data_IF_116405881003
#
_entry.id   IF_116405881003
#
_cell.length_a   1.000
_cell.length_b   1.000
_cell.length_c   1.000
_cell.angle_alpha   90.00
_cell.angle_beta   90.00
_cell.angle_gamma   90.00
#
_symmetry.space_group_name_H-M   'P 1'
#
loop_
_entity.id
_entity.type
_entity.pdbx_description
1 polymer ?
#
# COMPACT_ATOMS: atom_id res chain seq x y z
N UNK A 1 19.60 -12.13 32.71
CA UNK A 1 19.30 -12.93 31.59
C UNK A 1 19.71 -12.22 30.06
N UNK A 2 19.89 -13.32 28.94
CA UNK A 2 20.58 -12.60 27.38
C UNK A 2 19.59 -11.63 27.24
N UNK A 3 19.99 -10.50 26.87
CA UNK A 3 19.02 -9.58 25.85
C UNK A 3 17.99 -10.36 25.04
N UNK A 4 16.84 -10.23 24.90
CA UNK A 4 16.13 -10.84 23.63
C UNK A 4 16.58 -10.72 22.70
N UNK A 5 16.52 -11.44 21.68
CA UNK A 5 17.09 -11.16 20.18
C UNK A 5 15.89 -10.47 19.65
N UNK A 6 15.87 -9.63 18.76
CA UNK A 6 15.05 -8.80 17.66
C UNK A 6 14.51 -9.95 16.93
N UNK A 7 12.60 -10.28 16.97
CA UNK A 7 12.17 -11.02 15.73
C UNK A 7 12.67 -10.69 14.64
N UNK A 8 12.52 -12.02 13.84
CA UNK A 8 12.56 -11.58 12.34
C UNK A 8 11.52 -10.87 11.80
N UNK A 9 11.76 -10.37 10.81
CA UNK A 9 11.13 -9.15 10.52
C UNK A 9 10.72 -9.30 8.79
N UNK A 10 9.59 -9.20 8.15
CA UNK A 10 8.80 -9.27 7.05
C UNK A 10 8.31 -8.14 7.01
N UNK A 11 9.39 -7.81 5.29
CA UNK A 11 8.69 -6.76 4.19
C UNK A 11 7.82 -6.75 3.67
N UNK A 12 6.39 -5.96 3.77
CA UNK A 12 5.19 -5.85 2.61
C UNK A 12 5.47 -5.28 1.69
N UNK A 13 5.90 -5.51 -0.03
CA UNK A 13 5.85 -4.04 -1.00
C UNK A 13 4.42 -3.74 -0.98
N UNK A 14 4.48 -2.44 -1.66
CA UNK A 14 3.39 -1.10 -2.35
C UNK A 14 2.80 -2.72 -3.68
N UNK A 15 1.68 -1.68 -4.53
CA UNK A 15 0.85 -2.52 -5.61
C UNK A 15 1.98 -2.19 -6.29
N UNK A 16 1.93 -3.12 -7.47
CA UNK A 16 2.52 -3.40 -8.83
C UNK A 16 4.50 -3.43 -8.68
N UNK A 17 4.59 -3.73 -7.51
CA UNK A 17 6.52 -3.37 -6.91
C UNK A 17 6.75 -4.36 -6.58
N UNK A 18 6.23 -5.73 -7.63
CA UNK A 18 6.81 -7.07 -7.28
C UNK A 18 6.48 -7.99 -8.74
N UNK A 19 7.93 -8.21 -9.37
CA UNK A 19 7.55 -9.13 -10.70
C UNK A 19 6.47 -9.82 -10.64
N UNK A 20 5.71 -10.16 -11.97
CA UNK A 20 5.29 -11.50 -12.16
C UNK A 20 5.63 -12.17 -13.14
N UNK A 21 5.55 -13.56 -13.29
CA UNK A 21 5.88 -14.43 -14.21
C UNK A 21 5.12 -15.44 -14.43
N UNK A 22 5.15 -15.80 -16.22
CA UNK A 22 4.43 -16.87 -16.45
C UNK A 22 5.09 -18.15 -16.68
N UNK A 23 4.22 -19.25 -15.63
CA UNK A 23 5.34 -19.86 -15.28
C UNK A 23 4.78 -21.14 -16.46
N UNK A 24 3.88 -21.57 -17.16
CA UNK A 24 3.16 -21.98 -18.60
C UNK A 24 4.37 -21.77 -20.22
N UNK A 25 4.97 -20.47 -19.79
CA UNK A 25 6.03 -20.62 -21.18
C UNK A 25 7.10 -20.92 -20.91
N UNK A 26 8.07 -21.56 -21.98
CA UNK A 26 9.21 -22.24 -22.10
C UNK A 26 10.20 -21.40 -22.76
N UNK A 27 11.06 -20.36 -22.27
CA UNK A 27 11.56 -20.31 -21.13
C UNK A 27 10.09 -19.85 -20.00
N UNK A 28 10.60 -19.60 -18.79
CA UNK A 28 9.18 -19.42 -17.76
C UNK A 28 9.99 -17.40 -18.46
N UNK A 29 8.45 -16.84 -18.67
CA UNK A 29 8.96 -15.03 -19.26
C UNK A 29 8.29 -14.14 -17.77
N UNK A 30 8.95 -13.57 -17.67
CA UNK A 30 8.36 -12.32 -16.98
C UNK A 30 7.42 -11.14 -17.53
N UNK A 31 6.08 -11.59 -17.40
CA UNK A 31 5.13 -10.68 -17.56
C UNK A 31 5.17 -9.24 -16.86
N UNK A 32 5.38 -8.89 -15.76
CA UNK A 32 5.80 -7.63 -15.76
C UNK A 32 6.85 -7.47 -14.29
N UNK A 33 7.47 -6.55 -14.76
CA UNK A 33 8.91 -6.28 -14.22
C UNK A 33 9.46 -4.89 -14.13
N UNK A 34 10.80 -4.55 -14.00
CA UNK A 34 11.14 -3.11 -13.79
C UNK A 34 11.18 -2.16 -15.30
N UNK A 35 11.60 -3.12 -15.90
CA UNK A 35 11.32 -2.90 -17.31
C UNK A 35 10.70 -3.05 -18.87
N UNK A 36 9.96 -4.06 -18.11
CA UNK A 36 8.82 -4.95 -19.15
C UNK A 36 7.41 -4.79 -18.30
N UNK A 37 6.33 -4.65 -19.00
CA UNK A 37 4.82 -4.43 -18.35
C UNK A 37 3.86 -4.82 -19.45
N UNK A 38 3.76 -6.23 -19.47
CA UNK A 38 2.61 -6.77 -20.11
C UNK A 38 1.23 -6.70 -20.07
N UNK A 39 0.76 -5.62 -20.17
CA UNK A 39 -0.96 -5.42 -19.25
C UNK A 39 -1.75 -6.57 -19.96
N UNK A 40 -1.73 -7.01 -21.21
CA UNK A 40 -2.52 -8.17 -21.61
C UNK A 40 -2.62 -9.83 -20.87
N UNK A 41 -1.14 -9.50 -20.67
CA UNK A 41 -1.14 -11.22 -19.87
C UNK A 41 -1.48 -10.97 -18.54
N UNK A 42 -1.19 -9.33 -17.84
CA UNK A 42 -1.60 -9.45 -16.71
C UNK A 42 -3.21 -9.08 -16.35
N UNK A 43 -3.67 -9.00 -17.30
CA UNK A 43 -4.91 -8.79 -17.35
C UNK A 43 -5.95 -10.25 -16.83
N UNK A 44 -6.74 -10.38 -15.80
CA UNK A 44 -7.21 -10.95 -15.25
C UNK A 44 -9.03 -11.10 -15.95
N UNK A 45 -9.35 -12.90 -15.89
CA UNK A 45 -10.41 -13.01 -16.70
C UNK A 45 -11.68 -12.38 -15.77
N UNK A 46 -12.57 -11.97 -17.03
CA UNK A 46 -13.55 -11.32 -16.49
C UNK A 46 -14.56 -11.91 -16.11
N UNK A 47 -15.06 -13.45 -16.50
CA UNK A 47 -16.13 -14.30 -15.39
C UNK A 47 -15.52 -14.99 -14.00
N UNK A 48 -13.86 -15.13 -13.95
CA UNK A 48 -13.03 -15.24 -13.00
C UNK A 48 -11.99 -14.82 -12.48
N UNK A 49 -11.95 -14.12 -11.95
CA UNK A 49 -11.03 -13.22 -11.67
C UNK A 49 -9.40 -13.56 -11.01
N UNK A 50 -9.48 -15.07 -10.69
CA UNK A 50 -8.74 -16.06 -10.54
C UNK A 50 -7.67 -16.24 -11.54
N UNK A 51 -8.15 -16.33 -12.62
CA UNK A 51 -7.48 -16.93 -13.74
C UNK A 51 -6.99 -15.64 -14.55
N UNK A 52 -6.16 -15.93 -15.70
CA UNK A 52 -5.94 -14.86 -16.40
C UNK A 52 -6.66 -14.90 -18.00
N UNK A 53 -7.09 -13.96 -18.48
CA UNK A 53 -7.42 -13.13 -20.12
C UNK A 53 -7.04 -14.12 -20.50
N UNK A 54 -5.89 -14.02 -20.91
CA UNK A 54 -5.27 -14.79 -21.83
C UNK A 54 -4.61 -16.01 -21.53
N UNK A 55 -5.08 -17.56 -22.20
CA UNK A 55 -4.92 -18.50 -21.85
C UNK A 55 -4.00 -19.09 -22.78
N UNK A 56 -3.43 -20.17 -22.59
CA UNK A 56 -2.64 -20.73 -21.56
C UNK A 56 -1.78 -19.92 -20.44
N UNK A 57 -1.83 -19.74 -19.18
CA UNK A 57 -1.55 -18.84 -18.50
C UNK A 57 -1.54 -19.47 -17.15
N UNK A 58 0.18 -19.47 -16.40
CA UNK A 58 0.04 -19.59 -14.96
C UNK A 58 0.74 -18.15 -14.39
N UNK A 59 0.41 -17.23 -14.16
CA UNK A 59 1.07 -15.67 -13.88
C UNK A 59 1.07 -16.26 -12.61
N UNK A 60 2.66 -15.72 -11.76
CA UNK A 60 3.18 -15.86 -10.18
C UNK A 60 3.63 -15.21 -10.26
N UNK A 61 3.74 -14.68 -8.67
CA UNK A 61 4.46 -13.69 -7.91
C UNK A 61 5.90 -14.14 -7.85
N UNK A 62 6.71 -13.48 -8.69
CA UNK A 62 7.95 -13.31 -8.50
C UNK A 62 8.94 -12.57 -7.60
N UNK A 63 10.20 -11.98 -7.68
CA UNK A 63 10.92 -11.10 -6.97
C UNK A 63 10.07 -9.86 -6.37
N UNK A 64 10.68 -8.85 -5.18
CA UNK A 64 9.97 -7.71 -5.39
C UNK A 64 11.36 -6.91 -6.07
N UNK A 65 10.72 -5.49 -6.22
CA UNK A 65 11.88 -4.27 -6.99
C UNK A 65 12.61 -4.07 -6.12
N UNK A 66 13.88 -4.80 -6.69
CA UNK A 66 15.27 -4.49 -6.05
C UNK A 66 15.26 -2.70 -5.95
N UNK A 67 15.11 -2.15 -6.61
CA UNK A 67 15.24 -0.46 -6.54
C UNK A 67 14.94 0.28 -5.80
N UNK A 68 13.61 -0.61 -5.69
CA UNK A 68 12.83 0.26 -4.27
C UNK A 68 13.18 -0.21 -3.13
N UNK A 69 13.07 -1.94 -2.96
CA UNK A 69 13.38 -2.29 -1.59
C UNK A 69 14.55 -2.95 -1.31
N UNK A 70 15.59 -3.16 -2.00
CA UNK A 70 17.07 -3.52 -1.85
C UNK A 70 17.62 -3.02 -0.26
N UNK A 71 17.84 -1.81 -1.03
CA UNK A 71 18.46 -0.56 0.58
C UNK A 71 17.67 -1.25 1.76
N UNK A 72 16.62 -1.33 1.82
CA UNK A 72 16.05 -1.01 3.28
C UNK A 72 15.96 -2.75 3.94
N UNK A 73 16.28 -3.54 3.28
CA UNK A 73 16.34 -4.67 3.22
C UNK A 73 17.56 -5.29 3.74
N UNK A 74 18.52 -4.55 2.98
CA UNK A 74 19.73 -4.60 3.43
C UNK A 74 20.37 -4.50 4.67
N UNK A 75 20.09 -2.80 4.83
CA UNK A 75 20.48 -1.92 6.32
C UNK A 75 18.94 -2.24 6.98
N UNK A 76 18.07 -3.11 7.30
CA UNK A 76 17.55 -3.86 8.29
C UNK A 76 18.51 -5.18 9.04
N UNK A 77 19.11 -5.66 8.10
CA UNK A 77 19.65 -6.81 7.69
C UNK A 77 21.03 -6.71 9.10
N UNK A 78 21.70 -5.80 8.54
CA UNK A 78 22.87 -4.96 8.96
C UNK A 78 23.11 -4.83 10.14
N UNK A 79 21.55 -3.61 10.61
CA UNK A 79 21.54 -3.06 11.59
C UNK A 79 20.98 -3.57 12.46
N UNK A 80 19.42 -4.32 12.21
CA UNK A 80 19.22 -5.38 13.22
C UNK A 80 20.10 -6.11 14.04
N UNK A 81 20.99 -6.85 13.13
CA UNK A 81 22.12 -7.52 14.07
C UNK A 81 22.67 -7.26 15.38
N UNK A 82 22.85 -7.60 16.04
CA UNK A 82 24.18 -7.17 17.27
C UNK A 82 25.61 -7.63 16.76
N UNK A 83 25.59 -8.67 16.61
CA UNK A 83 27.13 -9.52 16.16
C UNK A 83 26.63 -10.39 14.25
N UNK A 84 28.21 -9.81 13.89
CA UNK A 84 28.04 -10.52 12.36
C UNK A 84 27.23 -12.20 12.48
N UNK A 85 27.35 -13.22 13.34
CA UNK A 85 27.36 -14.45 13.71
C UNK A 85 25.96 -14.47 14.39
N UNK A 86 25.09 -13.33 14.59
CA UNK A 86 23.90 -13.24 15.19
C UNK A 86 22.76 -12.60 14.38
N UNK A 87 22.92 -12.95 13.42
CA UNK A 87 21.95 -12.57 12.22
C UNK A 87 20.53 -12.21 12.72
N UNK A 88 19.87 -11.12 12.10
CA UNK A 88 18.35 -11.27 12.30
C UNK A 88 17.47 -11.01 10.91
N UNK A 89 17.15 -12.10 11.06
CA UNK A 89 16.20 -12.45 9.46
C UNK A 89 15.61 -11.38 9.15
N UNK A 90 15.63 -10.94 7.80
CA UNK A 90 14.41 -9.75 7.29
C UNK A 90 13.91 -10.40 5.57
N UNK A 91 12.54 -10.99 5.61
CA UNK A 91 11.83 -11.78 4.60
C UNK A 91 11.32 -10.74 3.38
N UNK A 92 11.71 -10.56 2.36
CA UNK A 92 10.24 -9.89 1.38
C UNK A 92 9.15 -11.32 1.12
N UNK A 93 8.11 -10.06 1.66
CA UNK A 93 6.67 -10.84 1.02
C UNK A 93 6.48 -10.54 -0.16
N UNK A 94 7.09 -11.72 -1.34
CA UNK A 94 6.46 -11.52 -2.55
C UNK A 94 5.03 -11.94 -2.83
N UNK A 95 4.01 -11.32 -3.60
CA UNK A 95 2.42 -11.51 -3.41
C UNK A 95 1.65 -11.35 -5.12
N UNK A 96 1.28 -11.75 -5.18
CA UNK A 96 0.26 -11.30 -6.56
C UNK A 96 -0.57 -9.97 -6.59
N UNK A 97 -0.10 -8.80 -6.59
CA UNK A 97 -0.54 -7.52 -6.77
C UNK A 97 -1.61 -6.98 -7.11
N UNK A 98 -2.13 -8.55 -8.21
CA UNK A 98 -3.94 -8.21 -8.67
C UNK A 98 -5.38 -9.14 -7.93
N UNK A 99 -4.65 -9.89 -7.10
CA UNK A 99 -5.92 -10.32 -6.35
C UNK A 99 -6.32 -9.71 -5.30
N UNK A 100 -7.49 -9.88 -4.97
CA UNK A 100 -8.02 -9.39 -3.55
C UNK A 100 -7.66 -9.58 -2.45
N UNK A 101 -7.19 -8.47 -1.85
CA UNK A 101 -6.41 -8.29 -0.24
C UNK A 101 -6.77 -9.39 0.44
N UNK A 102 -7.85 -10.13 0.68
CA UNK A 102 -7.58 -11.26 1.71
C UNK A 102 -7.63 -12.23 1.02
N UNK A 103 -7.58 -12.83 0.03
CA UNK A 103 -6.22 -13.98 -0.37
C UNK A 103 -4.52 -13.65 0.48
N UNK A 104 -4.53 -12.67 -0.25
CA UNK A 104 -2.83 -12.33 0.38
C UNK A 104 -2.41 -11.70 1.92
N UNK A 105 -3.84 -11.85 2.54
CA UNK A 105 -3.14 -11.31 4.13
C UNK A 105 -3.50 -12.76 4.50
N UNK A 106 -4.17 -14.47 4.20
CA UNK A 106 -3.81 -15.01 4.25
C UNK A 106 -3.10 -16.11 4.19
N UNK A 107 -1.96 -16.11 2.75
CA UNK A 107 -0.69 -16.33 2.72
C UNK A 107 0.00 -15.43 3.29
N UNK A 108 0.15 -14.20 4.23
CA UNK A 108 0.59 -13.76 4.92
C UNK A 108 0.27 -14.39 6.07
N UNK A 109 -0.55 -14.77 6.75
CA UNK A 109 -0.63 -16.02 7.75
C UNK A 109 0.11 -17.04 7.66
N UNK A 110 0.02 -17.73 6.38
CA UNK A 110 0.60 -19.01 6.15
C UNK A 110 2.47 -18.71 6.65
N UNK A 111 2.65 -17.68 5.73
CA UNK A 111 4.33 -16.75 5.60
C UNK A 111 4.72 -16.37 7.13
N UNK A 112 4.12 -15.53 8.18
CA UNK A 112 4.70 -15.96 9.07
C UNK A 112 4.63 -17.03 10.00
N UNK A 113 4.24 -17.87 9.55
CA UNK A 113 3.88 -19.05 10.47
C UNK A 113 5.25 -19.53 9.49
N UNK A 114 5.90 -19.98 8.77
CA UNK A 114 6.50 -20.17 8.01
C UNK A 114 8.39 -19.36 7.89
N UNK A 115 8.31 -17.91 8.71
CA UNK A 115 9.34 -17.70 9.08
C UNK A 115 9.42 -17.80 10.33
N UNK A 116 8.58 -17.94 11.51
CA UNK A 116 8.65 -18.65 12.58
C UNK A 116 9.52 -20.02 13.10
N UNK A 117 8.59 -20.68 12.55
CA UNK A 117 9.75 -22.34 11.98
C UNK A 117 10.89 -21.94 11.47
N UNK A 118 11.24 -21.46 10.19
CA UNK A 118 11.98 -21.30 9.94
C UNK A 118 13.15 -20.75 10.92
N UNK A 119 12.85 -19.58 11.99
CA UNK A 119 13.84 -18.99 12.66
C UNK A 119 13.97 -20.05 14.13
N UNK A 120 13.17 -21.01 14.09
CA UNK A 120 13.05 -21.72 15.47
C UNK A 120 14.53 -22.29 14.97
N UNK A 121 14.93 -22.69 14.19
CA UNK A 121 15.79 -24.04 13.22
C UNK A 121 17.27 -22.86 13.41
N UNK A 122 17.13 -21.56 13.51
CA UNK A 122 18.67 -20.99 13.85
C UNK A 122 18.89 -20.93 14.99
N UNK A 123 20.72 -21.56 15.20
CA UNK A 123 20.74 -21.68 16.42
C UNK A 123 21.03 -20.80 17.75
N UNK A 124 21.18 -19.88 17.35
CA UNK A 124 20.99 -18.66 18.34
C UNK A 124 19.52 -18.12 18.76
N UNK A 125 18.74 -18.60 17.65
CA UNK A 125 17.41 -18.02 18.30
C UNK A 125 16.65 -19.67 19.17
N UNK A 126 16.87 -20.19 18.71
CA UNK A 126 16.73 -21.74 19.67
C UNK A 126 17.73 -21.87 21.00
N UNK A 127 18.56 -21.27 21.29
CA UNK A 127 19.52 -21.06 22.35
C UNK A 127 18.97 -19.71 23.31
N UNK A 128 18.33 -19.06 22.37
CA UNK A 128 17.74 -17.56 23.34
C UNK A 128 16.07 -18.12 23.85
N UNK A 129 15.79 -19.18 23.49
CA UNK A 129 13.83 -19.46 24.28
C UNK A 129 12.97 -19.07 23.04
N UNK A 130 13.78 -18.20 21.91
CA UNK A 130 12.60 -17.55 21.02
C UNK A 130 11.25 -18.86 20.73
N UNK A 131 11.43 -19.86 20.61
CA UNK A 131 10.40 -20.63 20.36
C UNK A 131 8.99 -20.91 21.84
N UNK A 132 9.18 -20.01 22.95
CA UNK A 132 8.56 -19.79 24.19
C UNK A 132 7.33 -19.13 23.62
N UNK A 133 7.87 -17.78 23.20
CA UNK A 133 6.75 -16.70 22.71
C UNK A 133 7.49 -15.99 21.29
N UNK A 134 7.05 -17.31 20.00
CA UNK A 134 7.30 -17.32 19.28
C UNK A 134 7.13 -15.08 17.89
N UNK A 135 7.40 -14.49 17.84
CA UNK A 135 6.74 -13.59 17.34
C UNK A 135 7.35 -12.65 16.11
N UNK A 136 7.15 -11.98 15.15
CA UNK A 136 7.54 -11.47 14.09
C UNK A 136 7.45 -9.59 13.94
N UNK A 137 8.46 -9.12 13.42
CA UNK A 137 8.16 -7.65 13.47
C UNK A 137 7.77 -7.60 12.03
N UNK A 138 6.73 -6.53 11.02
CA UNK A 138 6.03 -6.45 9.77
C UNK A 138 6.39 -4.70 9.63
N UNK A 139 6.87 -4.76 7.92
CA UNK A 139 7.31 -3.28 7.37
C UNK A 139 6.60 -3.47 6.43
N UNK A 140 5.77 -2.61 6.32
CA UNK A 140 4.65 -2.53 5.26
C UNK A 140 4.78 -1.15 4.10
N UNK A 141 4.84 -1.15 2.82
CA UNK A 141 4.97 0.41 2.22
C UNK A 141 3.95 -0.06 1.53
N UNK A 142 2.98 1.46 1.31
CA UNK A 142 1.78 1.47 0.39
C UNK A 142 0.85 0.19 0.59
N UNK A 143 0.26 -0.44 -0.28
CA UNK A 143 -0.81 -1.42 0.03
C UNK A 143 -0.06 -2.40 0.69
N UNK A 144 1.19 -2.64 1.15
CA UNK A 144 1.61 -3.27 2.30
C UNK A 144 1.02 -2.93 3.86
N UNK A 145 1.12 -1.85 3.71
CA UNK A 145 0.37 -1.48 5.28
C UNK A 145 -1.06 -1.88 5.43
N UNK A 146 -1.84 -1.89 4.27
CA UNK A 146 -3.34 -2.48 4.28
C UNK A 146 -3.50 -3.62 4.58
N UNK A 147 -2.41 -4.78 4.30
CA UNK A 147 -2.47 -5.94 4.03
C UNK A 147 -2.01 -6.64 5.52
N UNK A 148 -1.30 -5.80 5.80
CA UNK A 148 -0.72 -5.55 7.55
C UNK A 148 -1.76 -5.73 8.24
N UNK A 149 -2.64 -4.51 8.59
CA UNK A 149 -3.42 -4.03 8.93
C UNK A 149 -5.35 -5.10 8.72
N UNK A 150 -5.19 -5.68 7.12
CA UNK A 150 -6.55 -6.57 6.99
C UNK A 150 -5.68 -8.20 7.59
N UNK A 151 -4.83 -8.64 7.81
CA UNK A 151 -4.38 -9.30 8.17
C UNK A 151 -4.47 -9.73 9.70
N UNK A 152 -3.81 -8.49 10.66
CA UNK A 152 -4.28 -8.37 12.34
C UNK A 152 -5.86 -8.28 12.77
N UNK A 153 -6.33 -7.61 11.63
CA UNK A 153 -8.14 -7.89 11.94
C UNK A 153 -8.65 -9.08 11.92
N UNK A 154 -7.98 -10.06 11.06
CA UNK A 154 -8.88 -11.09 10.76
C UNK A 154 -8.25 -12.41 12.06
N UNK A 155 -6.95 -11.76 12.81
CA UNK A 155 -6.91 -12.76 13.87
C UNK A 155 -7.66 -12.89 14.95
N UNK A 156 -8.01 -14.05 15.78
CA UNK A 156 -8.73 -14.17 16.44
C UNK A 156 -7.61 -14.57 18.06
N UNK A 157 -7.71 -13.23 18.49
CA UNK A 157 -6.45 -13.10 19.98
C UNK A 157 -5.37 -12.38 19.27
N UNK A 158 -4.35 -12.92 20.38
CA UNK A 158 -3.22 -12.23 19.84
C UNK A 158 -2.93 -12.51 18.87
N UNK A 159 -2.23 -11.92 17.77
CA UNK A 159 -1.03 -12.11 16.97
C UNK A 159 0.12 -12.26 16.86
N UNK A 160 1.05 -13.07 16.35
CA UNK A 160 2.17 -13.77 16.73
C UNK A 160 2.82 -12.18 15.74
N UNK A 161 2.86 -11.12 16.18
CA UNK A 161 3.37 -10.13 15.93
C UNK A 161 3.43 -8.85 17.09
N UNK A 162 5.23 -8.41 17.20
CA UNK A 162 5.28 -7.59 18.38
C UNK A 162 5.35 -6.01 17.83
N UNK A 163 5.50 -6.15 16.38
CA UNK A 163 6.17 -4.22 16.30
C UNK A 163 5.67 -4.12 14.82
N UNK A 164 4.98 -3.08 13.97
CA UNK A 164 4.38 -2.75 12.84
C UNK A 164 4.89 -1.57 12.11
N UNK A 165 5.12 -1.39 11.23
CA UNK A 165 5.68 0.03 10.52
C UNK A 165 5.05 0.00 9.34
N UNK A 166 4.41 0.97 9.22
CA UNK A 166 3.72 1.28 7.60
C UNK A 166 4.24 2.81 7.24
N UNK A 167 4.58 2.64 5.96
CA UNK A 167 5.29 3.64 5.44
C UNK A 167 4.08 3.60 4.16
N UNK A 168 3.84 5.21 4.04
CA UNK A 168 2.84 5.86 2.84
C UNK A 168 1.59 5.01 2.92
N UNK A 169 1.29 4.27 3.57
CA UNK A 169 -0.22 3.17 3.28
C UNK A 169 -1.57 3.94 3.32
N UNK A 170 -1.80 3.69 1.56
CA UNK A 170 -3.38 4.32 1.83
C UNK A 170 -4.60 3.65 2.68
N UNK A 171 -4.46 3.83 3.80
CA UNK A 171 -5.37 3.42 4.72
C UNK A 171 -7.05 3.52 4.30
N UNK A 172 -6.86 4.62 4.40
CA UNK A 172 -8.64 5.31 3.46
C UNK A 172 -8.59 5.58 2.05
N UNK A 173 -7.41 4.93 1.08
CA UNK A 173 -7.91 5.01 -0.23
C UNK A 173 -6.55 6.26 -0.81
N UNK A 174 -6.60 6.44 -2.48
CA UNK A 174 -6.22 7.66 -3.30
C UNK A 174 -7.28 7.56 -4.11
N UNK A 175 -7.41 8.82 -4.43
CA UNK A 175 -7.86 9.59 -5.62
C UNK A 175 -7.32 8.42 -6.97
N UNK A 176 -6.26 8.59 -7.21
CA UNK A 176 -5.29 7.94 -8.28
C UNK A 176 -5.74 6.69 -8.61
N UNK A 177 -6.18 5.64 -7.63
CA UNK A 177 -6.83 4.61 -7.76
C UNK A 177 -7.97 4.54 -9.22
N UNK A 178 -8.72 5.48 -8.37
CA UNK A 178 -9.73 6.31 -8.98
C UNK A 178 -9.75 6.46 -10.40
N UNK A 179 -8.46 7.59 -11.02
CA UNK A 179 -8.34 8.32 -12.30
C UNK A 179 -7.58 7.18 -12.94
N UNK A 180 -6.75 5.74 -12.39
CA UNK A 180 -6.21 4.65 -13.25
C UNK A 180 -7.80 3.64 -13.96
N UNK A 181 -8.79 3.67 -12.71
CA UNK A 181 -9.75 2.82 -13.51
C UNK A 181 -10.47 3.57 -14.61
N UNK A 182 -10.76 5.05 -14.38
CA UNK A 182 -11.22 6.08 -15.31
C UNK A 182 -10.66 5.88 -16.61
N UNK A 183 -8.95 6.47 -16.73
CA UNK A 183 -8.30 6.75 -17.69
C UNK A 183 -7.28 5.79 -18.21
N UNK A 184 -6.97 4.47 -17.44
CA UNK A 184 -5.83 4.06 -17.40
C UNK A 184 -4.71 4.75 -16.98
N UNK A 185 -4.24 5.73 -16.69
CA UNK A 185 -3.29 6.69 -15.96
C UNK A 185 -3.39 7.25 -14.74
N UNK A 186 -1.87 7.16 -13.80
CA UNK A 186 -2.05 7.41 -12.42
C UNK A 186 -0.87 7.78 -12.56
N UNK A 187 -0.42 8.28 -11.19
CA UNK A 187 1.14 8.28 -10.44
C UNK A 187 1.55 6.85 -9.63
N UNK A 188 0.05 5.67 -10.35
CA UNK A 188 0.51 4.52 -9.86
C UNK A 188 1.06 3.71 -11.00
N UNK A 189 2.10 4.10 -11.75
CA UNK A 189 2.48 4.08 -12.90
C UNK A 189 3.42 4.64 -13.83
N UNK A 190 4.52 4.21 -15.04
CA UNK A 190 5.32 5.18 -15.34
C UNK A 190 5.38 5.27 -16.83
N UNK A 191 4.12 4.61 -17.56
CA UNK A 191 4.19 5.11 -19.09
C UNK A 191 2.74 5.80 -19.58
N UNK A 192 3.09 6.22 -20.53
CA UNK A 192 1.73 7.03 -21.41
C UNK A 192 0.59 5.95 -21.46
N UNK A 193 -0.60 6.71 -21.53
CA UNK A 193 -1.63 6.33 -21.27
C UNK A 193 -2.18 4.84 -22.82
N UNK A 194 -3.01 3.91 -22.12
CA UNK A 194 -2.54 2.77 -23.46
C UNK A 194 -3.91 2.46 -23.26
N UNK A 195 -4.59 1.76 -24.08
CA UNK A 195 -6.19 1.20 -23.64
C UNK A 195 -6.24 -0.16 -22.91
N UNK A 196 -4.97 -1.00 -23.10
CA UNK A 196 -4.38 -2.25 -22.44
C UNK A 196 -4.63 -2.02 -21.35
N UNK A 197 -3.70 -0.62 -20.69
CA UNK A 197 -3.52 -0.57 -19.51
C UNK A 197 -4.78 -0.18 -18.82
N UNK A 198 -5.56 0.02 -19.42
CA UNK A 198 -7.14 1.30 -18.36
C UNK A 198 -7.75 -0.24 -18.70
N UNK A 199 -7.65 -1.33 -19.48
CA UNK A 199 -8.42 -2.84 -19.58
C UNK A 199 -7.86 -3.41 -18.27
N UNK A 200 -7.03 -3.67 -18.05
CA UNK A 200 -6.24 -4.41 -16.61
C UNK A 200 -6.62 -3.60 -15.47
N UNK A 201 -6.42 -2.35 -15.85
CA UNK A 201 -6.95 -1.83 -14.42
C UNK A 201 -8.32 -1.91 -13.98
N UNK A 202 -9.19 -2.00 -14.83
CA UNK A 202 -10.79 -2.30 -14.42
C UNK A 202 -10.70 -3.79 -14.26
N UNK A 203 -10.14 -4.53 -14.13
CA UNK A 203 -10.33 -6.18 -14.21
C UNK A 203 -9.14 -6.71 -13.14
N UNK A 204 -8.50 -5.74 -12.36
CA UNK A 204 -7.36 -5.65 -11.39
C UNK A 204 -7.98 -5.52 -9.93
N UNK A 205 -8.86 -6.65 -9.21
CA UNK A 205 -9.13 -6.56 -7.77
C UNK A 205 -8.67 -5.78 -6.99
N UNK A 206 -7.16 -5.68 -5.93
CA UNK A 206 -6.22 -5.08 -5.97
C UNK A 206 -6.60 -3.63 -5.65
N UNK A 207 -6.90 -3.08 -6.91
CA UNK A 207 -6.69 -1.67 -7.37
C UNK A 207 -8.10 -0.81 -6.44
N UNK A 208 -9.03 -1.70 -6.73
CA UNK A 208 -10.42 -1.18 -6.23
C UNK A 208 -10.12 -1.34 -4.55
N UNK A 209 -9.61 -1.87 -3.52
CA UNK A 209 -9.46 -1.55 -2.55
C UNK A 209 -8.48 -0.40 -2.05
N UNK A 210 -7.91 0.48 -2.96
CA UNK A 210 -7.86 1.46 -2.66
C UNK A 210 -8.35 2.92 -3.36
N UNK A 211 -9.44 2.68 -3.32
CA UNK A 211 -10.69 3.41 -3.50
C UNK A 211 -10.97 4.49 -2.14
N UNK A 212 -11.04 5.56 -2.40
CA UNK A 212 -11.30 6.05 -1.28
C UNK A 212 -12.01 5.94 -0.64
N UNK A 213 -12.35 5.76 1.02
CA UNK A 213 -13.42 5.92 2.01
C UNK A 213 -13.56 7.48 2.64
N UNK A 214 -13.10 7.74 2.32
CA UNK A 214 -13.26 9.59 3.03
C UNK A 214 -13.67 10.63 1.93
N UNK A 215 -14.42 10.97 2.71
CA UNK A 215 -15.84 12.24 1.78
C UNK A 215 -14.61 13.72 1.40
N UNK A 216 -13.87 13.86 2.34
CA UNK A 216 -13.02 14.97 2.15
C UNK A 216 -12.76 14.92 1.09
N UNK A 217 -12.93 16.44 0.37
CA UNK A 217 -12.28 16.61 -1.33
C UNK A 217 -12.70 15.86 -2.33
N UNK A 218 -13.71 14.84 -1.75
CA UNK A 218 -14.85 14.08 -2.45
C UNK A 218 -15.97 15.58 -3.15
N UNK A 219 -16.46 16.25 -4.24
CA UNK A 219 -16.70 17.20 -4.57
C UNK A 219 -18.17 16.59 -5.73
N UNK A 220 -19.54 16.68 -4.87
CA UNK A 220 -20.03 15.80 -5.81
C UNK A 220 -21.14 17.03 -6.20
N UNK A 221 -21.56 17.77 -7.61
CA UNK A 221 -22.22 19.02 -7.76
C UNK A 221 -23.36 18.73 -8.04
N UNK A 222 -24.09 17.35 -8.07
CA UNK A 222 -25.86 16.97 -8.15
C UNK A 222 -25.57 16.36 -7.19
N UNK A 223 -26.65 16.62 -6.16
CA UNK A 223 -27.37 15.84 -5.04
C UNK A 223 -28.28 14.74 -5.36
N UNK A 224 -28.24 14.31 -6.69
CA UNK A 224 -28.53 13.10 -7.43
C UNK A 224 -28.05 11.82 -7.51
N UNK A 225 -26.55 12.44 -7.65
CA UNK A 225 -25.39 11.34 -7.39
C UNK A 225 -24.81 10.72 -6.16
N UNK A 226 -24.46 9.69 -6.59
CA UNK A 226 -23.97 9.14 -4.81
C UNK A 226 -22.82 9.40 -4.15
N UNK A 227 -22.97 9.71 -2.48
CA UNK A 227 -22.28 10.27 -2.05
C UNK A 227 -20.77 9.33 -1.74
N UNK A 228 -20.75 8.35 -2.54
CA UNK A 228 -19.48 7.09 -2.22
C UNK A 228 -19.41 6.80 -3.51
N UNK A 229 -17.92 6.57 -3.81
CA UNK A 229 -17.52 5.70 -4.74
C UNK A 229 -17.63 4.23 -5.15
N UNK A 230 -18.02 3.47 -3.94
CA UNK A 230 -18.62 2.59 -3.71
C UNK A 230 -19.87 1.69 -4.54
N UNK A 231 -20.50 2.85 -4.75
CA UNK A 231 -22.20 2.56 -5.49
C UNK A 231 -21.35 3.36 -7.46
N UNK A 232 -22.02 1.85 -7.92
CA UNK A 232 -21.25 1.52 -9.15
C UNK A 232 -22.28 2.95 -10.27
N UNK A 233 -23.42 3.48 -9.85
CA UNK A 233 -24.04 4.98 -10.22
C UNK A 233 -22.91 5.96 -10.15
N UNK A 234 -22.29 6.04 -9.23
CA UNK A 234 -21.42 6.92 -8.98
C UNK A 234 -20.07 6.92 -10.31
N UNK A 235 -19.91 5.88 -10.80
CA UNK A 235 -19.02 5.80 -12.26
C UNK A 235 -19.72 6.40 -13.77
N UNK A 236 -18.97 6.86 -14.38
CA UNK A 236 -19.60 7.26 -15.79
C UNK A 236 -19.40 6.02 -16.78
N UNK A 237 -20.32 6.01 -17.75
CA UNK A 237 -20.41 4.78 -18.15
C UNK A 237 -20.03 4.50 -19.24
N UNK A 238 -18.95 4.89 -19.54
CA UNK A 238 -17.78 4.21 -20.05
C UNK A 238 -17.27 3.91 -19.67
N UNK A 239 -17.04 3.31 -18.14
CA UNK A 239 -16.21 1.91 -17.20
C UNK A 239 -17.15 0.89 -17.88
N UNK A 240 -18.19 1.10 -17.65
CA UNK A 240 -18.97 -0.02 -17.34
C UNK A 240 -19.02 -0.91 -19.30
N UNK A 241 -19.04 0.42 -20.24
CA UNK A 241 -18.92 -0.15 -21.23
C UNK A 241 -17.99 -0.82 -22.07
N UNK A 242 -16.58 -0.37 -21.66
CA UNK A 242 -15.51 -1.29 -21.81
C UNK A 242 -14.98 -2.16 -21.25
N UNK A 243 -15.98 -2.26 -19.87
CA UNK A 243 -15.72 -4.18 -18.96
C UNK A 243 -16.56 -4.57 -19.85
N UNK A 244 -17.61 -3.97 -20.74
CA UNK A 244 -19.01 -4.76 -21.43
C UNK A 244 -17.79 -5.32 -22.67
N UNK A 245 -17.08 -4.61 -23.62
CA UNK A 245 -16.37 -4.87 -24.40
C UNK A 245 -14.98 -6.07 -24.48
N UNK A 246 -14.44 -5.37 -23.10
CA UNK A 246 -13.51 -6.74 -22.60
C UNK A 246 -13.83 -8.06 -22.48
N UNK A 247 -15.47 -7.85 -21.47
CA UNK A 247 -16.08 -9.45 -21.66
C UNK A 247 -16.26 -9.89 -23.11
N UNK A 248 -16.85 -9.31 -23.93
CA UNK A 248 -17.00 -9.71 -25.14
C UNK A 248 -15.57 -10.36 -26.05
N UNK A 249 -14.82 -9.78 -25.72
CA UNK A 249 -13.43 -10.37 -26.45
C UNK A 249 -13.29 -11.72 -25.54
N UNK A 250 -13.31 -11.57 -24.11
CA UNK A 250 -12.06 -12.64 -23.48
C UNK A 250 -13.57 -13.24 -22.28
N UNK A 251 -14.53 -12.83 -21.94
CA UNK A 251 -15.42 -13.41 -21.44
C UNK A 251 -15.81 -14.86 -22.09
N UNK A 252 -16.92 -15.41 -21.48
CA UNK A 252 -17.80 -16.53 -22.19
C UNK A 252 -18.70 -16.08 -22.91
N UNK A 253 -19.38 -16.53 -23.93
CA UNK A 253 -20.46 -16.08 -25.26
C UNK A 253 -21.74 -16.58 -24.13
N UNK A 254 -21.91 -15.62 -23.11
CA UNK A 254 -23.28 -15.95 -22.45
C UNK A 254 -24.04 -14.90 -21.82
N UNK A 255 -25.42 -14.83 -22.05
CA UNK A 255 -26.22 -13.67 -21.38
C UNK A 255 -25.84 -12.55 -21.70
N UNK A 256 -26.43 -11.69 -21.32
CA UNK A 256 -26.18 -9.90 -21.66
C UNK A 256 -24.80 -9.47 -21.25
N UNK A 257 -24.05 -9.22 -22.09
CA UNK A 257 -22.87 -8.80 -21.95
C UNK A 257 -22.75 -7.64 -20.75
N UNK A 258 -23.44 -6.28 -21.42
CA UNK A 258 -23.43 -5.20 -20.65
C UNK A 258 -24.26 -5.87 -19.17
N UNK A 259 -24.79 -6.24 -18.41
CA UNK A 259 -25.44 -6.52 -17.32
C UNK A 259 -24.32 -7.15 -16.61
N UNK A 260 -23.46 -7.91 -17.36
CA UNK A 260 -22.27 -9.05 -16.79
C UNK A 260 -21.33 -8.12 -16.41
N UNK A 261 -20.92 -6.79 -16.99
CA UNK A 261 -20.07 -6.05 -17.17
C UNK A 261 -20.42 -5.71 -16.06
N UNK A 262 -21.92 -4.78 -15.76
CA UNK A 262 -22.01 -3.88 -14.04
C UNK A 262 -21.96 -4.91 -13.03
N UNK A 263 -22.35 -5.97 -13.47
CA UNK A 263 -22.09 -7.29 -12.52
C UNK A 263 -20.75 -7.20 -11.68
N UNK A 264 -20.00 -7.78 -12.53
CA UNK A 264 -18.27 -7.36 -12.46
C UNK A 264 -18.12 -6.84 -11.74
N UNK A 265 -18.08 -5.35 -12.32
CA UNK A 265 -17.67 -4.31 -11.82
C UNK A 265 -18.26 -3.74 -10.35
N UNK A 266 -19.65 -4.41 -9.97
CA UNK A 266 -20.31 -3.40 -8.70
C UNK A 266 -19.31 -5.03 -7.70
N UNK A 267 -19.15 -6.58 -7.81
CA UNK A 267 -18.67 -7.44 -7.19
C UNK A 267 -17.23 -6.77 -6.97
N UNK A 268 -16.32 -5.99 -7.72
CA UNK A 268 -15.13 -5.55 -7.02
C UNK A 268 -15.12 -4.44 -6.25
N UNK A 269 -16.35 -3.55 -6.85
CA UNK A 269 -16.60 -2.41 -5.77
C UNK A 269 -16.84 -3.15 -4.21
N UNK A 270 -18.47 -3.65 -4.39
CA UNK A 270 -18.45 -4.44 -3.09
C UNK A 270 -17.07 -5.06 -2.31
N UNK A 271 -16.46 -6.18 -3.05
CA UNK A 271 -15.34 -6.80 -2.27
C UNK A 271 -14.19 -6.03 -1.82
N UNK A 272 -13.88 -4.36 -2.55
CA UNK A 272 -12.89 -3.29 -1.41
C UNK A 272 -13.70 -2.46 -0.52
N UNK A 273 -15.10 -2.37 -0.73
CA UNK A 273 -15.96 -1.31 0.65
C UNK A 273 -15.56 -2.36 1.56
N UNK A 274 -16.26 -3.99 1.81
CA UNK A 274 -16.51 -4.89 2.56
C UNK A 274 -14.81 -4.86 3.48
N UNK A 275 -13.63 -4.96 2.53
CA UNK A 275 -12.48 -5.11 2.91
C UNK A 275 -12.39 -3.51 3.65
N UNK A 276 -12.34 -2.55 3.73
CA UNK A 276 -12.44 -1.29 4.07
C UNK A 276 -13.38 -1.12 5.60
N UNK A 277 -14.29 -1.44 5.60
CA UNK A 277 -15.51 -1.72 6.59
C UNK A 277 -14.79 -2.65 7.79
N UNK A 278 -14.37 -3.48 7.21
CA UNK A 278 -13.34 -4.65 8.17
C UNK A 278 -11.70 -4.07 8.51
N UNK A 279 -11.27 -3.62 7.69
CA UNK A 279 -10.00 -2.98 8.25
C UNK A 279 -9.92 -1.66 9.04
N UNK A 280 -11.68 -1.24 8.68
CA UNK A 280 -11.96 0.46 10.02
C UNK A 280 -11.93 -0.64 11.22
N UNK A 281 -12.60 -1.50 11.41
CA UNK A 281 -13.12 -2.41 12.60
C UNK A 281 -11.99 -2.67 13.44
N UNK A 282 -10.53 -2.92 13.00
CA UNK A 282 -9.10 -3.17 13.55
C UNK A 282 -9.40 -2.61 15.02
N UNK A 283 -9.20 -3.62 15.80
CA UNK A 283 -8.51 -2.68 17.47
C UNK A 283 -7.16 -3.33 17.89
N UNK A 284 -6.16 -2.36 17.87
CA UNK A 284 -4.75 -2.74 18.24
C UNK A 284 -4.86 -3.74 19.83
N UNK A 285 -5.78 -3.40 20.42
CA UNK A 285 -5.52 -4.38 21.66
C UNK A 285 -6.41 -5.86 21.59
N UNK A 286 -7.37 -6.01 20.81
CA UNK A 286 -7.78 -7.38 20.36
C UNK A 286 -6.85 -8.46 19.89
N UNK A 287 -5.61 -7.69 19.36
CA UNK A 287 -4.81 -8.69 18.76
C UNK A 287 -3.25 -8.47 19.32
N UNK A 288 -3.08 -8.20 20.87
CA UNK A 288 -2.20 -7.68 21.29
C UNK A 288 -0.62 -6.68 21.06
N UNK A 289 -1.38 -5.92 20.40
CA UNK A 289 -0.57 -4.57 20.04
C UNK A 289 -1.21 -3.31 21.16
N UNK A 290 -0.34 -2.70 21.33
CA UNK A 290 -0.58 -1.41 21.68
C UNK A 290 -0.42 -0.06 20.48
N UNK A 291 -1.00 1.27 20.68
CA UNK A 291 -0.46 2.15 19.92
C UNK A 291 1.12 2.35 19.36
N UNK A 292 1.69 2.12 20.75
CA UNK A 292 3.06 2.30 20.93
C UNK A 292 4.16 1.11 19.68
N UNK A 293 3.37 0.04 19.55
CA UNK A 293 3.88 -1.19 18.31
C UNK A 293 3.60 -0.94 17.09
N UNK A 294 3.13 0.32 16.89
CA UNK A 294 2.32 0.92 15.24
C UNK A 294 3.17 2.28 15.10
N UNK A 295 4.29 2.05 14.10
CA UNK A 295 5.39 3.03 13.32
C UNK A 295 4.35 3.83 11.92
N UNK A 296 3.40 4.27 12.20
CA UNK A 296 2.81 4.83 10.99
C UNK A 296 3.49 6.25 10.32
N UNK A 297 4.38 6.02 9.07
CA UNK A 297 4.92 7.25 8.74
C UNK A 297 4.07 7.44 7.57
N UNK A 298 3.42 9.06 7.52
CA UNK A 298 2.99 9.73 6.63
C UNK A 298 3.51 10.22 5.63
N UNK A 299 3.66 10.32 4.40
CA UNK A 299 4.04 11.51 3.42
C UNK A 299 3.54 12.77 3.28
N UNK A 300 4.02 13.35 3.34
CA UNK A 300 3.43 14.75 3.51
C UNK A 300 4.45 15.80 2.72
N UNK A 301 4.10 17.01 1.76
CA UNK A 301 4.84 17.98 1.37
C UNK A 301 5.29 17.67 -0.17
N UNK A 302 4.34 17.04 -0.18
CA UNK A 302 4.20 16.80 -2.16
C UNK A 302 2.74 17.01 -2.32
N UNK A 303 2.75 17.70 -3.89
CA UNK A 303 2.11 18.05 -4.78
C UNK A 303 0.88 16.68 -4.94
N UNK A 304 -0.12 16.21 -4.25
CA UNK A 304 -0.65 15.28 -4.50
C UNK A 304 -2.41 15.44 -5.33
N UNK A 305 -3.15 14.68 -5.27
CA UNK A 305 -4.54 14.65 -6.04
C UNK A 305 -5.28 15.16 -4.36
N UNK A 306 -5.95 15.66 -4.41
CA UNK A 306 -6.39 15.99 -2.88
C UNK A 306 -7.58 16.46 -3.21
N UNK A 307 -8.43 16.40 -4.16
CA UNK A 307 -9.69 16.64 -4.65
C UNK A 307 -10.14 15.92 -5.64
N UNK A 308 -11.34 15.29 -6.04
CA UNK A 308 -12.24 14.76 -7.08
C UNK A 308 -13.53 15.07 -7.34
N UNK A 309 -13.41 15.93 -8.36
CA UNK A 309 -14.94 16.24 -8.61
C UNK A 309 -15.73 15.90 -9.20
N UNK A 310 -17.40 15.18 -8.96
CA UNK A 310 -17.92 13.94 -9.61
C UNK A 310 -19.27 15.05 -10.21
N UNK A 311 -19.90 15.21 -11.70
CA UNK A 311 -20.56 15.95 -11.96
C UNK A 311 -21.75 15.01 -12.35
N UNK A 312 -22.82 15.78 -13.62
CA UNK A 312 -23.95 15.12 -14.33
C UNK A 312 -23.42 15.98 -15.97
N UNK A 313 -22.66 14.95 -16.75
CA UNK A 313 -23.17 15.58 -18.06
C UNK A 313 -23.74 14.90 -18.54
N UNK A 314 -24.62 15.41 -19.77
CA UNK A 314 -25.52 14.98 -20.69
C UNK A 314 -27.04 13.95 -19.46
N UNK A 315 -26.86 14.19 -18.55
CA UNK A 315 -27.75 13.28 -17.52
C UNK A 315 -27.13 12.22 -16.59
N UNK A 316 -26.03 11.82 -16.91
CA UNK A 316 -25.17 10.74 -16.40
C UNK A 316 -24.18 11.13 -15.72
N UNK A 317 -23.31 10.29 -14.65
CA UNK A 317 -22.16 11.05 -14.06
C UNK A 317 -20.70 10.86 -14.42
N UNK A 318 -19.89 11.91 -14.34
CA UNK A 318 -18.86 12.18 -15.00
C UNK A 318 -17.70 12.69 -14.01
N UNK A 319 -16.69 12.11 -14.21
CA UNK A 319 -15.79 12.71 -13.08
C UNK A 319 -14.64 13.84 -13.72
N UNK A 320 -14.92 15.05 -13.08
CA UNK A 320 -14.26 15.89 -13.59
C UNK A 320 -13.07 16.30 -13.40
N UNK A 321 -11.70 15.79 -14.12
CA UNK A 321 -10.67 15.78 -14.12
C UNK A 321 -10.02 17.56 -13.96
N UNK A 322 -9.24 17.67 -12.85
CA UNK A 322 -8.52 19.11 -13.14
C UNK A 322 -6.89 18.88 -12.96
N UNK A 323 -5.63 19.87 -12.80
CA UNK A 323 -4.79 19.80 -12.41
C UNK A 323 -5.30 20.86 -11.02
N UNK A 324 -6.36 21.74 -11.09
CA UNK A 324 -6.48 22.30 -9.86
C UNK A 324 -6.84 21.27 -8.38
N UNK A 325 -7.06 19.95 -8.76
CA UNK A 325 -7.24 18.88 -8.27
C UNK A 325 -6.21 18.57 -7.06
N UNK A 326 -4.87 18.87 -7.98
CA UNK A 326 -3.57 18.73 -6.55
C UNK A 326 -3.22 20.12 -6.15
N UNK A 327 -2.56 19.36 -4.85
CA UNK A 327 -2.62 20.41 -4.06
C UNK A 327 -1.69 20.13 -3.19
N UNK A 328 -0.58 20.91 -2.87
CA UNK A 328 0.81 20.69 -1.76
C UNK A 328 0.31 22.57 -0.59
N UNK A 329 -0.48 22.19 0.70
CA UNK A 329 -0.75 23.70 1.26
C UNK A 329 0.02 22.91 2.70
N UNK A 330 0.98 22.27 2.75
CA UNK A 330 2.07 22.00 3.69
C UNK A 330 2.24 23.24 5.01
N UNK A 331 2.64 24.38 3.81
CA UNK A 331 2.98 25.54 4.63
C UNK A 331 2.01 26.63 5.10
N UNK A 332 1.05 26.24 4.65
CA UNK A 332 -0.80 26.95 4.90
C UNK A 332 -0.77 27.31 6.27
N UNK A 333 -1.09 28.54 6.70
CA UNK A 333 -1.38 29.28 8.13
C UNK A 333 -2.09 28.66 8.89
N UNK A 334 -3.33 27.62 8.32
CA UNK A 334 -4.20 27.31 9.06
C UNK A 334 -4.10 25.61 9.00
N UNK A 335 -4.45 24.91 10.12
CA UNK A 335 -4.39 23.31 9.91
C UNK A 335 -5.35 22.96 9.07
N UNK A 336 -6.62 22.95 8.60
CA UNK A 336 -7.33 22.60 7.52
C UNK A 336 -6.89 22.83 6.52
N UNK A 337 -6.42 23.50 6.07
CA UNK A 337 -5.64 24.10 4.57
C UNK A 337 -4.06 23.22 4.33
N UNK A 338 -3.51 23.00 5.52
CA UNK A 338 -2.45 21.78 5.80
C UNK A 338 -2.76 20.60 5.30
N UNK A 339 -3.82 19.79 5.54
CA UNK A 339 -4.08 18.62 5.29
C UNK A 339 -4.76 18.27 4.10
N UNK A 340 -4.64 19.54 3.22
CA UNK A 340 -4.30 19.18 1.56
C UNK A 340 -2.82 19.22 0.97
N UNK A 341 -2.39 17.67 1.62
CA UNK A 341 -1.06 17.70 0.98
C UNK A 341 -1.24 16.35 1.06
N UNK A 342 0.09 15.17 0.57
CA UNK A 342 0.45 14.39 0.68
C UNK A 342 1.67 13.53 -0.27
N UNK A 343 1.52 12.57 -0.64
CA UNK A 343 3.26 12.25 -1.18
C UNK A 343 3.51 11.98 -2.28
N UNK A 344 2.76 12.54 -3.11
CA UNK A 344 2.06 12.35 -4.67
C UNK A 344 1.65 11.59 -5.45
N UNK A 345 1.00 10.70 -3.95
CA UNK A 345 -0.23 9.70 -4.72
C UNK A 345 -1.18 9.60 -3.42
N UNK A 346 -1.01 9.33 -2.34
CA UNK A 346 -1.86 9.82 -1.20
C UNK A 346 -1.85 10.65 -0.51
N UNK A 347 -3.02 11.36 -0.84
CA UNK A 347 -3.20 12.32 -0.15
C UNK A 347 -3.35 11.98 1.61
N UNK A 348 -3.16 13.21 2.35
CA UNK A 348 -2.99 12.75 4.11
C UNK A 348 -4.40 12.26 4.41
N UNK A 349 -5.17 12.60 3.76
CA UNK A 349 -6.59 12.02 4.18
C UNK A 349 -6.54 10.81 4.23
N UNK A 350 -6.40 10.12 3.08
CA UNK A 350 -6.39 8.64 2.54
C UNK A 350 -4.86 7.78 3.34
N UNK A 351 -3.89 8.67 4.23
CA UNK A 351 -3.16 8.08 4.53
C UNK A 351 -3.35 7.76 6.44
N UNK A 352 -4.25 8.60 6.93
CA UNK A 352 -4.22 8.47 7.63
C UNK A 352 -5.49 6.99 8.33
N UNK A 353 -4.52 6.40 9.58
CA UNK A 353 -5.20 4.26 9.51
C UNK A 353 -6.43 5.32 10.85
N UNK A 354 -7.34 4.30 10.74
CA UNK A 354 -8.75 4.45 11.30
C UNK A 354 -8.52 4.15 12.80
N UNK A 355 -7.30 3.21 13.22
CA UNK A 355 -6.95 2.58 14.27
C UNK A 355 -5.97 3.54 15.23
N UNK A 356 -5.61 4.27 14.91
CA UNK A 356 -4.28 5.37 15.65
C UNK A 356 -5.16 6.71 15.33
N UNK A 357 -4.65 7.78 16.41
CA UNK A 357 -5.07 8.92 16.75
C UNK A 357 -3.81 9.82 15.51
N UNK A 358 -4.25 10.62 15.07
CA UNK A 358 -3.38 11.74 14.31
C UNK A 358 -2.35 11.79 15.26
N UNK A 359 -2.56 11.90 16.17
CA UNK A 359 -1.14 12.43 17.73
C UNK A 359 0.04 11.54 17.40
N UNK A 360 -0.59 10.28 16.58
CA UNK A 360 0.59 8.92 16.86
C UNK A 360 1.13 8.62 15.32
N UNK A 361 0.79 10.05 14.54
CA UNK A 361 1.47 10.08 13.24
C UNK A 361 3.30 10.19 12.75
N UNK A 362 3.27 9.49 12.28
CA UNK A 362 5.34 10.64 11.99
C UNK A 362 5.54 10.93 10.81
N UNK A 363 4.86 12.22 10.11
CA UNK A 363 5.07 13.19 9.08
C UNK A 363 6.35 12.83 8.48
N UNK A 364 6.64 12.95 7.17
CA UNK A 364 8.13 12.90 6.33
C UNK A 364 7.67 14.13 5.18
N UNK A 365 8.61 14.19 4.97
CA UNK A 365 8.80 15.47 3.31
C UNK A 365 9.54 15.20 2.55
N UNK A 366 9.59 15.15 1.21
CA UNK A 366 10.58 15.09 0.27
C UNK A 366 12.47 15.67 1.02
N UNK A 367 12.42 17.06 1.73
CA UNK A 367 13.17 17.29 2.41
C UNK A 367 14.10 16.77 3.09
N UNK A 368 13.33 15.65 3.66
CA UNK A 368 14.28 14.74 4.71
C UNK A 368 15.21 13.39 4.27
N UNK A 369 14.93 13.50 2.70
CA UNK A 369 15.90 12.67 1.81
C UNK A 369 17.78 13.29 2.06
N UNK A 370 18.80 12.91 2.16
CA UNK A 370 19.77 13.41 1.87
C UNK A 370 20.24 13.91 1.08
N UNK A 371 21.09 14.90 0.54
CA UNK A 371 21.13 15.84 -0.78
C UNK A 371 22.07 15.12 -1.45
N UNK A 372 23.00 13.35 -1.33
CA UNK A 372 23.73 12.63 -2.21
C UNK A 372 22.31 11.80 -2.39
N UNK A 373 21.54 11.54 -1.56
CA UNK A 373 19.87 10.86 -1.84
C UNK A 373 19.34 10.88 -2.91
N UNK A 374 19.09 12.71 -3.04
CA UNK A 374 18.52 12.94 -3.82
C UNK A 374 19.26 13.44 -5.11
N UNK A 375 20.57 12.96 -5.51
CA UNK A 375 21.60 12.65 -6.15
C UNK A 375 21.31 11.58 -7.20
N UNK A 376 21.40 10.70 -6.73
CA UNK A 376 21.35 9.42 -6.82
C UNK A 376 19.84 8.98 -7.65
N UNK A 377 18.99 9.69 -6.69
CA UNK A 377 18.07 9.45 -7.10
C UNK A 377 16.86 10.20 -8.48
N UNK A 378 17.49 11.15 -8.67
CA UNK A 378 17.34 12.04 -10.00
C UNK A 378 17.36 11.12 -11.30
N UNK A 379 18.45 10.29 -11.22
CA UNK A 379 18.71 9.25 -12.52
C UNK A 379 17.84 8.43 -12.44
N UNK A 380 16.88 7.95 -11.13
CA UNK A 380 15.73 7.05 -11.26
C UNK A 380 14.26 8.05 -10.97
N UNK A 381 13.75 8.62 -11.97
CA UNK A 381 12.62 8.99 -12.45
C UNK A 381 11.01 8.36 -11.85
N UNK A 382 11.17 7.05 -11.43
CA UNK A 382 10.38 6.11 -11.84
C UNK A 382 9.47 5.86 -10.91
N UNK A 383 9.38 6.35 -9.26
CA UNK A 383 8.76 5.96 -8.55
C UNK A 383 7.94 7.27 -7.34
N UNK A 384 8.69 8.47 -7.94
CA UNK A 384 7.46 9.66 -7.44
C UNK A 384 8.30 9.47 -5.51
N UNK A 385 8.01 10.65 -4.91
CA UNK A 385 7.87 10.53 -3.27
C UNK A 385 7.44 9.69 -2.65
N UNK A 386 6.42 8.98 -3.08
CA UNK A 386 5.68 7.73 -2.33
C UNK A 386 6.57 6.43 -2.42
N UNK A 387 6.71 6.54 -3.75
CA UNK A 387 7.16 5.08 -3.98
C UNK A 387 8.90 4.63 -3.55
N UNK A 388 9.32 5.65 -3.40
CA UNK A 388 10.64 6.05 -2.61
C UNK A 388 10.79 6.28 -1.12
N UNK A 389 9.82 6.16 -0.33
CA UNK A 389 10.09 6.20 0.61
C UNK A 389 10.65 4.80 1.42
N UNK A 390 10.62 3.67 0.89
CA UNK A 390 10.97 2.84 1.06
C UNK A 390 12.95 3.00 1.07
N UNK A 391 13.39 3.63 0.31
CA UNK A 391 15.17 4.20 0.44
C UNK A 391 15.52 4.94 1.06
N UNK A 392 14.37 5.87 2.07
CA UNK A 392 15.01 6.66 3.00
C UNK A 392 16.15 6.30 4.01
N UNK A 393 17.03 6.93 3.53
CA UNK A 393 18.81 6.33 4.72
C UNK A 393 17.82 6.63 6.38
N UNK A 394 16.97 8.17 6.55
CA UNK A 394 16.32 8.71 7.88
C UNK A 394 15.74 7.65 8.14
N UNK A 395 14.41 6.91 7.11
CA UNK A 395 13.90 6.03 7.26
C UNK A 395 14.16 4.37 7.71
N UNK A 396 15.23 4.26 7.52
CA UNK A 396 16.06 2.78 7.88
C UNK A 396 16.67 2.93 9.19
N UNK A 397 16.98 4.26 9.20
CA UNK A 397 17.83 4.48 10.95
C UNK A 397 16.82 4.15 12.29
N UNK A 398 15.33 5.21 11.42
CA UNK A 398 14.06 5.01 12.47
C UNK A 398 13.49 3.79 12.58
N UNK A 399 13.18 2.80 11.73
CA UNK A 399 12.57 1.38 11.61
C UNK A 399 13.74 0.89 12.36
N UNK A 400 14.61 0.76 12.35
CA UNK A 400 15.70 -0.15 13.36
C UNK A 400 15.87 0.63 14.72
N UNK A 401 15.76 1.49 14.82
CA UNK A 401 15.25 2.57 16.04
C UNK A 401 14.26 1.89 16.73
N UNK A 402 12.94 1.94 15.94
CA UNK A 402 11.92 1.64 16.42
C UNK A 402 11.41 0.12 16.80
N UNK A 403 12.24 -0.85 15.87
CA UNK A 403 12.51 -2.15 16.24
C UNK A 403 13.27 -2.77 17.35
N UNK A 404 14.27 -1.88 17.32
CA UNK A 404 15.47 -2.60 18.80
C UNK A 404 15.05 -1.89 20.09
N UNK A 405 14.02 -0.61 20.21
CA UNK A 405 13.88 -0.25 21.26
C UNK A 405 14.40 0.98 21.22
N UNK A 406 15.69 1.57 20.90
CA UNK A 406 16.96 1.92 21.49
C UNK A 406 16.64 3.54 21.18
N UNK A 407 17.46 4.49 22.27
CA UNK A 407 17.35 5.50 22.20
C UNK A 407 18.43 6.09 20.90
N UNK A 408 17.38 7.39 20.78
CA UNK A 408 18.92 8.01 19.92
C UNK A 408 19.85 8.92 20.13
N UNK A 409 20.99 8.44 20.47
CA UNK A 409 21.76 9.01 20.44
C UNK A 409 22.88 9.59 19.44
N UNK A 410 22.53 9.82 18.29
CA UNK A 410 23.07 10.62 17.73
C UNK A 410 22.44 11.24 16.89
N UNK A 411 20.75 11.87 17.22
CA UNK A 411 19.71 12.59 17.02
C UNK A 411 19.61 12.30 15.60
N UNK A 412 19.62 11.01 14.60
CA UNK A 412 19.59 11.12 13.50
C UNK A 412 18.18 10.81 13.12
N UNK A 413 17.42 10.43 13.67
CA UNK A 413 16.06 9.80 13.63
C UNK A 413 15.23 10.95 13.98
N UNK A 414 13.87 11.36 13.00
CA UNK A 414 13.06 12.78 13.10
C UNK A 414 11.89 12.82 12.70
N UNK A 415 10.75 13.36 12.76
CA UNK A 415 9.45 13.28 11.75
C UNK A 415 8.99 14.91 12.40
N UNK A 416 7.71 14.75 11.88
CA UNK A 416 6.67 15.81 11.68
C UNK A 416 5.82 15.78 12.55
N UNK A 417 4.57 16.09 13.90
CA UNK A 417 3.34 16.19 13.53
C UNK A 417 2.27 16.34 12.55
N UNK A 418 1.59 15.32 13.01
CA UNK A 418 -0.08 15.76 11.69
C UNK A 418 -0.41 17.35 11.96
N UNK A 419 -0.89 17.25 10.47
CA UNK A 419 -1.83 18.88 10.30
C UNK A 419 -2.86 18.79 11.52
N UNK A 420 -2.33 20.20 12.06
CA UNK A 420 -3.30 19.93 13.59
C UNK A 420 -3.09 19.51 14.93
N UNK A 421 -1.76 19.08 14.76
CA UNK A 421 -1.70 18.20 16.31
C UNK A 421 -0.42 19.39 16.52
N UNK A 422 -0.39 19.83 18.10
CA UNK A 422 0.66 20.47 18.32
C UNK A 422 1.82 19.37 18.57
N UNK A 423 3.16 20.10 18.76
CA UNK A 423 4.07 18.96 19.12
C UNK A 423 4.07 18.81 20.57
N UNK A 424 3.47 19.68 21.28
CA UNK A 424 3.36 19.31 22.86
C UNK A 424 2.37 17.97 22.20
N UNK A 425 2.01 17.55 22.18
CA UNK A 425 0.05 16.88 22.00
C UNK A 425 0.76 15.42 21.05
N UNK A 426 1.70 15.67 20.35
CA UNK A 426 2.57 14.76 19.22
C UNK A 426 3.06 13.79 20.10
N UNK A 427 2.52 12.37 20.22
CA UNK A 427 2.81 11.31 20.85
C UNK A 427 3.12 9.78 19.73
N UNK A 428 4.48 10.39 19.14
CA UNK A 428 4.52 9.12 18.31
C UNK A 428 5.09 7.66 19.58
N UNK A 429 5.54 6.82 18.64
CA UNK A 429 5.76 5.67 18.93
C UNK A 429 7.03 5.81 19.85
N UNK A 430 7.83 6.54 19.75
CA UNK A 430 8.97 6.75 19.71
C UNK A 430 8.98 8.19 20.00
N UNK A 431 10.52 8.70 21.28
CA UNK A 431 10.93 10.30 20.83
C UNK A 431 11.47 10.60 19.78
N UNK A 432 10.99 11.53 19.05
CA UNK A 432 11.75 11.83 17.78
C UNK A 432 12.28 13.33 17.91
N UNK A 433 13.37 13.72 17.27
CA UNK A 433 13.74 15.31 16.98
C UNK A 433 12.49 15.66 16.11
N UNK A 434 12.35 17.17 16.23
CA UNK A 434 11.81 17.76 14.94
C UNK A 434 12.96 18.68 14.03
N UNK A 435 12.89 17.95 13.26
CA UNK A 435 13.81 18.87 12.12
C UNK A 435 14.14 20.04 12.11
#
# INVERSE_FOLDING_TARGET
MPTPLPPPVIVLPGITAIHLRDEYTLPIQNVWSVLSKDYERVAMHPDDFRYEAVEPALVRPDQVFEVAYRECIEELRYNLRDKEDLPVPVFPFAYDWRMPLVDTERRLADFVGEVIDRTKLLKHYHASGYADHPTVDLVGHSMGGLIIAGYLQGQKGAAPVRKVVSLGSPFRGSFEAVIKILTGTANLGTAPPSSREREAARVTPALYHLIPTFAKGLEITDPALPTTLFDPAAWQPSVIDSVAEFIRLHGLPVGDTKARALSAFTNLLTLARTHAQRRAALRLPDVGLATSDWLAVVGVDAETRVRLKLARNAGKPEFVLSNDDRANRWDAPNAESRRQTGDGTVPYEGAVPDFLGEDNLVCVTPSDFGYWELQDRLLTKAAGFHGMLPTMDMLHRLIVRFLKDRPDKRKNTWGRPAPGVAVKDWKPPLALATP
#
